data_IF_231668653317
#
_entry.id   IF_231668653317
#
_cell.length_a   1.000
_cell.length_b   1.000
_cell.length_c   1.000
_cell.angle_alpha   90.00
_cell.angle_beta   90.00
_cell.angle_gamma   90.00
#
_symmetry.space_group_name_H-M   'P 1'
#
loop_
_entity.id
_entity.type
_entity.pdbx_description
1 polymer ?
#
# COMPACT_ATOMS: atom_id res chain seq x y z
N UNK A 1 -22.25 60.81 8.75
CA UNK A 1 -21.35 60.69 7.79
C UNK A 1 -20.24 60.63 7.98
N UNK A 2 -18.96 59.06 7.82
CA UNK A 2 -17.72 59.18 7.17
C UNK A 2 -17.51 58.10 6.69
N UNK A 3 -17.28 57.48 5.25
CA UNK A 3 -16.68 56.73 5.02
C UNK A 3 -15.47 56.06 4.43
N UNK A 4 -14.40 55.61 4.70
CA UNK A 4 -13.56 55.37 4.25
C UNK A 4 -12.84 53.85 4.09
N UNK A 5 -13.35 53.09 2.57
CA UNK A 5 -13.17 51.61 2.00
C UNK A 5 -11.04 52.22 2.34
N UNK A 6 -10.74 50.98 2.10
CA UNK A 6 -9.13 51.04 1.52
C UNK A 6 -9.12 49.73 0.71
N UNK A 7 -8.74 49.76 -0.39
CA UNK A 7 -8.49 48.82 -1.79
C UNK A 7 -7.33 48.05 -1.10
N UNK A 8 -7.62 46.39 -1.40
CA UNK A 8 -6.88 45.50 -1.87
C UNK A 8 -4.96 45.84 -2.47
N UNK A 9 -3.84 45.14 -2.04
CA UNK A 9 -2.68 44.33 -2.57
C UNK A 9 -3.08 42.94 -3.04
N UNK A 10 -3.00 42.36 -3.83
CA UNK A 10 -2.20 40.94 -4.40
C UNK A 10 -0.97 41.40 -4.43
N UNK A 11 -0.13 40.22 -3.84
CA UNK A 11 1.39 40.47 -3.81
C UNK A 11 1.52 38.94 -4.24
N UNK A 12 1.85 38.70 -5.68
CA UNK A 12 2.76 37.14 -6.18
C UNK A 12 4.20 37.52 -5.83
N UNK A 13 4.80 36.43 -5.13
CA UNK A 13 6.56 36.05 -5.48
C UNK A 13 6.07 34.85 -3.95
N UNK A 14 7.23 34.15 -4.41
CA UNK A 14 8.29 33.58 -5.46
C UNK A 14 8.60 32.27 -4.74
N UNK A 15 9.03 31.49 -5.87
CA UNK A 15 10.13 30.22 -5.39
C UNK A 15 10.88 30.33 -4.44
N UNK A 16 11.35 29.46 -3.74
CA UNK A 16 12.42 29.41 -3.02
C UNK A 16 12.54 27.87 -2.18
N UNK A 17 13.34 27.23 -3.03
CA UNK A 17 13.46 25.47 -2.32
C UNK A 17 14.13 25.70 -0.57
N UNK A 18 14.01 25.18 0.38
CA UNK A 18 14.64 25.07 1.39
C UNK A 18 14.55 23.37 1.48
N UNK A 19 15.71 23.17 1.53
CA UNK A 19 16.23 21.53 2.30
C UNK A 19 16.34 22.18 3.82
N UNK A 20 15.24 21.18 4.50
CA UNK A 20 15.71 21.31 5.76
C UNK A 20 15.28 19.86 6.20
N UNK A 21 16.54 19.60 7.38
CA UNK A 21 15.65 18.59 7.88
C UNK A 21 15.82 19.02 9.70
N UNK A 22 14.37 18.12 10.17
CA UNK A 22 14.44 18.42 11.57
C UNK A 22 12.95 18.78 12.00
N UNK A 23 11.79 18.08 12.63
CA UNK A 23 10.97 18.32 13.22
C UNK A 23 9.52 19.43 13.79
N UNK A 24 8.37 19.10 13.44
CA UNK A 24 7.47 19.78 14.52
C UNK A 24 5.86 19.68 13.49
N UNK A 25 5.26 18.50 14.81
CA UNK A 25 3.60 19.24 14.90
C UNK A 25 2.57 18.80 13.70
N UNK A 26 2.25 17.75 14.24
CA UNK A 26 0.43 17.31 13.94
C UNK A 26 0.61 16.88 12.35
N UNK A 27 1.28 16.35 11.64
CA UNK A 27 0.96 15.70 10.88
C UNK A 27 0.00 14.30 10.69
N UNK A 28 -1.24 14.44 10.38
CA UNK A 28 -1.49 13.27 9.73
C UNK A 28 -0.86 12.59 8.93
N UNK A 29 -0.19 11.76 9.15
CA UNK A 29 0.78 10.82 8.08
C UNK A 29 0.04 10.29 7.15
N UNK A 30 -0.33 11.47 6.20
CA UNK A 30 -0.68 11.07 4.72
C UNK A 30 0.53 10.47 4.03
N UNK A 31 0.89 9.42 3.37
CA UNK A 31 1.47 8.46 2.79
C UNK A 31 2.37 9.62 1.82
N UNK A 32 3.50 10.55 2.38
CA UNK A 32 3.84 10.98 1.19
C UNK A 32 4.61 9.71 0.81
N UNK A 33 4.70 10.19 -1.09
CA UNK A 33 4.70 9.64 -2.33
C UNK A 33 6.27 9.89 -2.12
N UNK A 34 6.93 9.35 -1.33
CA UNK A 34 8.50 8.86 -1.60
C UNK A 34 8.52 7.87 -2.05
N UNK A 35 8.87 7.67 -3.27
CA UNK A 35 9.36 6.32 -3.89
C UNK A 35 9.89 5.19 -2.87
N UNK A 36 8.95 4.27 -2.42
CA UNK A 36 10.33 3.15 -1.62
C UNK A 36 11.29 2.86 -2.56
N UNK A 37 12.63 2.88 -1.91
CA UNK A 37 13.51 2.61 -2.42
C UNK A 37 13.64 1.07 -3.45
N UNK A 38 14.41 0.79 -4.48
CA UNK A 38 14.23 -0.01 -4.63
C UNK A 38 15.42 -1.20 -4.75
N UNK A 39 15.15 -1.61 -3.36
CA UNK A 39 16.36 -2.88 -2.62
C UNK A 39 15.26 -3.48 -1.86
N UNK A 40 16.04 -4.53 -1.35
CA UNK A 40 15.42 -5.71 -0.69
C UNK A 40 14.69 -5.08 0.35
N UNK A 41 15.60 -4.03 1.03
CA UNK A 41 14.77 -3.55 2.27
C UNK A 41 13.73 -2.78 2.06
N UNK A 42 13.43 -2.04 0.64
CA UNK A 42 12.37 -1.08 0.74
C UNK A 42 10.96 -2.08 0.00
N UNK A 43 11.40 -3.18 -0.16
CA UNK A 43 10.39 -4.58 -1.00
C UNK A 43 10.22 -5.16 0.11
N UNK A 44 10.85 -4.93 1.10
CA UNK A 44 10.29 -5.96 2.68
C UNK A 44 9.47 -4.97 3.88
N UNK A 45 9.55 -3.90 3.44
CA UNK A 45 8.95 -2.33 4.44
C UNK A 45 7.45 -2.44 4.00
N UNK A 46 7.44 -2.25 2.16
CA UNK A 46 6.39 -2.13 1.71
C UNK A 46 4.94 -3.48 1.35
N UNK A 47 5.98 -4.83 1.53
CA UNK A 47 5.47 -5.66 1.61
C UNK A 47 4.93 -5.99 3.16
N UNK A 48 5.57 -5.74 4.40
CA UNK A 48 5.30 -5.53 5.61
C UNK A 48 3.61 -5.04 6.01
N UNK A 49 4.07 -4.11 5.47
CA UNK A 49 2.78 -2.86 5.81
C UNK A 49 1.79 -3.70 4.75
N UNK A 50 1.87 -4.00 3.96
CA UNK A 50 0.71 -4.99 2.86
C UNK A 50 0.26 -5.57 3.87
N UNK A 51 1.12 -6.57 4.21
CA UNK A 51 0.58 -7.84 4.99
C UNK A 51 0.06 -7.56 6.71
N UNK A 52 0.53 -6.71 6.84
CA UNK A 52 -0.33 -5.96 8.11
C UNK A 52 -1.46 -5.65 7.64
N UNK A 53 -1.80 -4.88 6.67
CA UNK A 53 -3.03 -4.03 6.06
C UNK A 53 -4.14 -5.53 5.86
N UNK A 54 -3.37 -6.53 5.26
CA UNK A 54 -4.15 -8.39 4.94
C UNK A 54 -4.77 -8.78 6.21
N UNK A 55 -3.53 -8.47 7.05
CA UNK A 55 -3.97 -9.30 8.32
C UNK A 55 -5.58 -8.68 8.94
N UNK A 56 -5.18 -7.24 9.19
CA UNK A 56 -6.26 -6.25 9.89
C UNK A 56 -7.92 -6.73 8.83
N UNK A 57 -7.72 -6.96 7.41
CA UNK A 57 -8.68 -7.23 6.55
C UNK A 57 -9.74 -8.23 6.92
N UNK A 58 -8.81 -9.38 6.59
CA UNK A 58 -8.99 -10.80 6.95
C UNK A 58 -9.63 -11.10 8.26
N UNK A 59 -8.59 -10.52 9.39
CA UNK A 59 -9.30 -10.39 11.16
C UNK A 59 -10.95 -10.34 11.10
N UNK A 60 -11.29 -9.49 10.29
CA UNK A 60 -12.72 -9.05 10.09
C UNK A 60 -13.57 -9.35 9.12
N UNK A 61 -12.69 -10.14 7.98
CA UNK A 61 -13.58 -10.70 7.32
C UNK A 61 -13.46 -12.36 6.93
N UNK A 62 -14.17 -13.00 7.85
CA UNK A 62 -13.53 -14.11 7.97
C UNK A 62 -14.23 -15.50 7.00
N UNK A 63 -15.20 -14.88 6.39
CA UNK A 63 -15.26 -15.84 4.43
C UNK A 63 -14.15 -15.63 3.94
N UNK A 64 -13.48 -14.45 4.05
CA UNK A 64 -11.57 -14.40 3.16
C UNK A 64 -11.15 -15.06 3.47
N UNK A 65 -10.45 -14.63 5.01
CA UNK A 65 -9.56 -15.65 5.81
C UNK A 65 -9.86 -17.10 5.32
N UNK A 66 -11.15 -17.78 5.47
CA UNK A 66 -11.26 -19.09 5.09
C UNK A 66 -11.14 -19.71 4.18
N UNK A 67 -11.51 -18.84 3.12
CA UNK A 67 -10.76 -19.48 1.67
C UNK A 67 -9.11 -19.93 1.16
N UNK A 68 -8.91 -18.23 1.85
CA UNK A 68 -7.16 -18.21 1.72
C UNK A 68 -6.46 -19.15 2.62
N UNK A 69 -7.23 -19.32 3.86
CA UNK A 69 -6.63 -20.67 4.79
C UNK A 69 -6.77 -22.18 4.09
N UNK A 70 -7.97 -21.99 3.31
CA UNK A 70 -8.25 -23.16 3.07
C UNK A 70 -7.42 -23.67 1.98
N UNK A 71 -7.43 -22.29 0.89
CA UNK A 71 -6.73 -22.38 -0.15
C UNK A 71 -5.04 -22.72 -0.14
N UNK A 72 -4.49 -22.66 1.03
CA UNK A 72 -3.53 -23.16 1.46
C UNK A 72 -2.65 -24.85 1.41
N UNK A 73 -3.71 -25.50 1.46
CA UNK A 73 -3.51 -27.13 1.24
C UNK A 73 -3.87 -27.30 0.40
N UNK A 74 -4.81 -26.84 -0.20
CA UNK A 74 -4.68 -27.73 -1.68
C UNK A 74 -4.04 -27.60 -2.94
N UNK A 75 -4.25 -28.16 -4.23
CA UNK A 75 -3.68 -28.26 -5.45
C UNK A 75 -3.90 -26.53 -5.32
N UNK A 76 -2.65 -26.57 -6.37
CA UNK A 76 -2.65 -25.03 -7.20
C UNK A 76 -3.76 -24.66 -7.94
N UNK A 77 -4.25 -25.70 -8.73
CA UNK A 77 -5.97 -25.56 -9.54
C UNK A 77 -6.74 -25.73 -8.57
N UNK A 78 -6.98 -26.24 -7.47
CA UNK A 78 -8.12 -26.43 -6.68
C UNK A 78 -7.87 -24.57 -5.67
N UNK A 79 -7.03 -24.71 -5.49
CA UNK A 79 -6.68 -22.95 -5.08
C UNK A 79 -7.27 -22.31 -5.42
N UNK A 80 -7.18 -21.76 -6.71
CA UNK A 80 -7.01 -20.97 -7.90
C UNK A 80 -9.18 -21.11 -8.11
N UNK A 81 -9.07 -22.09 -8.31
CA UNK A 81 -10.52 -22.11 -8.58
C UNK A 81 -11.40 -21.39 -7.60
N UNK A 82 -11.05 -22.32 -6.11
CA UNK A 82 -11.61 -21.82 -4.55
C UNK A 82 -11.68 -20.12 -4.37
N UNK A 83 -10.62 -20.05 -4.76
CA UNK A 83 -10.61 -18.50 -4.13
C UNK A 83 -11.33 -17.77 -5.69
N UNK A 84 -11.19 -17.77 -6.58
CA UNK A 84 -12.07 -17.20 -7.68
C UNK A 84 -12.99 -17.16 -7.28
N UNK A 85 -13.67 -18.33 -6.99
CA UNK A 85 -15.45 -18.99 -6.95
C UNK A 85 -15.77 -17.84 -6.14
N UNK A 86 -14.98 -17.79 -4.63
CA UNK A 86 -15.29 -16.78 -3.29
C UNK A 86 -15.65 -15.52 -3.94
N UNK A 87 -14.42 -15.09 -4.42
CA UNK A 87 -14.13 -13.61 -4.67
C UNK A 87 -15.18 -12.66 -6.31
N UNK A 88 -15.33 -13.77 -7.29
CA UNK A 88 -17.04 -13.79 -7.78
C UNK A 88 -18.04 -13.34 -7.14
N UNK A 89 -18.39 -14.14 -6.26
CA UNK A 89 -19.68 -13.86 -5.34
C UNK A 89 -19.46 -12.87 -4.40
N UNK A 90 -18.16 -12.12 -3.70
CA UNK A 90 -17.35 -11.73 -2.76
C UNK A 90 -17.05 -10.23 -4.04
N UNK A 91 -17.64 -9.38 -4.89
CA UNK A 91 -16.52 -8.58 -5.54
C UNK A 91 -16.08 -7.12 -5.14
N UNK A 92 -16.92 -7.08 -3.53
CA UNK A 92 -16.63 -6.00 -2.70
C UNK A 92 -15.07 -6.28 -2.30
N UNK A 93 -15.18 -7.57 -1.24
CA UNK A 93 -13.92 -7.80 -0.62
C UNK A 93 -12.87 -7.86 -2.01
N UNK A 94 -13.10 -8.54 -3.27
CA UNK A 94 -12.00 -8.42 -4.26
C UNK A 94 -11.60 -6.97 -4.07
N UNK A 95 -12.24 -5.87 -4.58
CA UNK A 95 -11.70 -4.60 -4.66
C UNK A 95 -11.17 -3.86 -3.36
N UNK A 96 -11.58 -4.43 -2.52
CA UNK A 96 -10.73 -4.28 -0.88
C UNK A 96 -9.48 -4.90 -1.19
N UNK A 97 -9.27 -5.95 -1.33
CA UNK A 97 -8.19 -7.13 -1.23
C UNK A 97 -6.99 -6.02 -2.28
N UNK A 98 -7.76 -5.79 -4.04
CA UNK A 98 -7.12 -5.05 -4.92
C UNK A 98 -6.43 -3.96 -4.16
N UNK A 99 -7.05 -2.86 -2.90
CA UNK A 99 -6.43 -2.01 -2.69
C UNK A 99 -5.22 -2.07 -2.04
N UNK A 100 -5.35 -3.06 -1.15
CA UNK A 100 -4.63 -3.44 -0.05
C UNK A 100 -3.31 -3.77 -0.74
N UNK A 101 -3.17 -4.76 -1.86
CA UNK A 101 -2.14 -4.81 -2.52
C UNK A 101 -1.44 -3.52 -4.04
N UNK A 102 -2.03 -2.31 -3.55
CA UNK A 102 -1.40 -1.13 -5.01
C UNK A 102 -0.03 -1.21 -4.24
N UNK A 103 0.42 -1.05 -3.34
CA UNK A 103 1.32 -0.39 -3.20
C UNK A 103 2.67 -1.50 -3.59
N UNK A 104 2.32 -2.58 -3.39
CA UNK A 104 3.22 -3.88 -4.19
C UNK A 104 3.05 -3.90 -5.95
N UNK A 105 2.04 -3.70 -6.32
CA UNK A 105 1.96 -3.30 -7.66
C UNK A 105 2.69 -1.75 -8.60
N UNK A 106 2.58 -0.90 -7.20
CA UNK A 106 3.20 0.36 -7.72
C UNK A 106 4.64 0.18 -7.90
N UNK A 107 4.94 0.13 -6.48
CA UNK A 107 6.53 -0.39 -6.45
C UNK A 107 6.97 -1.56 -7.46
N UNK A 108 6.55 -2.53 -7.80
CA UNK A 108 6.91 -2.98 -8.90
C UNK A 108 7.21 -2.41 -10.40
N UNK A 109 6.21 -1.61 -10.61
CA UNK A 109 6.05 -0.55 -12.10
C UNK A 109 7.20 0.32 -11.70
N UNK A 110 7.43 0.50 -10.40
CA UNK A 110 8.14 2.12 -10.21
C UNK A 110 10.00 1.03 -10.49
N UNK A 111 9.93 0.03 -10.30
CA UNK A 111 11.42 -0.52 -10.08
C UNK A 111 12.09 -1.38 -10.71
N UNK A 112 10.58 -1.81 -11.60
CA UNK A 112 10.84 -2.81 -12.78
C UNK A 112 11.60 -4.50 -12.34
N UNK A 113 11.42 -4.33 -11.22
CA UNK A 113 12.03 -6.01 -10.99
C UNK A 113 10.98 -6.94 -10.36
N UNK A 114 10.75 -7.77 -10.57
CA UNK A 114 9.95 -9.10 -9.57
C UNK A 114 10.74 -9.20 -8.53
N UNK A 115 11.08 -8.35 -7.89
CA UNK A 115 11.41 -8.33 -6.06
C UNK A 115 9.89 -9.04 -5.60
N UNK A 116 10.16 -10.57 -5.06
CA UNK A 116 8.71 -11.28 -5.03
C UNK A 116 9.02 -11.95 -3.70
N UNK A 117 7.92 -12.88 -3.02
CA UNK A 117 8.10 -13.61 -1.61
C UNK A 117 8.91 -14.52 -2.01
N UNK A 118 8.86 -15.12 -2.87
CA UNK A 118 9.91 -15.97 -3.35
C UNK A 118 11.58 -16.06 -3.24
N UNK A 119 12.07 -14.58 -2.81
CA UNK A 119 13.01 -14.68 -2.50
C UNK A 119 13.48 -14.84 -0.89
N UNK A 120 12.49 -14.43 -0.40
CA UNK A 120 12.72 -14.44 1.09
C UNK A 120 12.46 -15.71 1.15
N UNK A 121 11.50 -16.73 0.32
CA UNK A 121 11.30 -18.34 0.69
C UNK A 121 12.70 -18.78 0.01
N UNK A 122 13.12 -18.55 -0.95
CA UNK A 122 14.81 -19.03 -1.49
C UNK A 122 15.66 -19.09 -0.30
N UNK A 123 15.56 -17.55 0.77
CA UNK A 123 16.96 -17.30 2.13
C UNK A 123 16.25 -18.56 2.85
N UNK A 124 15.21 -18.79 3.09
CA UNK A 124 14.32 -19.27 3.82
C UNK A 124 14.54 -20.88 3.52
N UNK A 125 14.84 -21.86 2.47
CA UNK A 125 14.90 -22.87 1.74
C UNK A 125 16.67 -23.24 2.08
N UNK A 126 17.46 -21.75 2.19
CA UNK A 126 19.14 -21.96 2.16
C UNK A 126 19.19 -21.99 3.95
N UNK A 127 18.46 -21.66 4.60
CA UNK A 127 19.53 -21.57 5.84
C UNK A 127 18.91 -23.52 6.95
#
# INVERSE_FOLDING_TARGET
>A
MTSKNTTVRRGLAGVLATCALGAGVGAVAMPTASAAPCDAAGYANTTSGVLSAAGGYLATHPGANDVLTRAASQSDAQAEASVRAYFTNNTNEYFDLQRIVQPLKDLRSQCGVTVSPAQLSKLLDAL
#
